data_IF_370111399840
#
_entry.id   IF_370111399840
#
_cell.length_a   1.000
_cell.length_b   1.000
_cell.length_c   1.000
_cell.angle_alpha   90.00
_cell.angle_beta   90.00
_cell.angle_gamma   90.00
#
_symmetry.space_group_name_H-M   'P 1'
#
loop_
_entity.id
_entity.type
_entity.pdbx_description
1 polymer ?
#
# COMPACT_ATOMS: atom_id res chain seq x y z
N UNK A 1 2.97 -28.83 -10.85
CA UNK A 1 2.01 -29.03 -11.58
C UNK A 1 0.46 -27.11 -11.28
N UNK A 2 0.61 -26.49 -12.11
CA UNK A 2 -0.45 -25.47 -11.42
C UNK A 2 -1.51 -25.95 -10.96
N UNK A 3 -2.21 -25.04 -10.41
CA UNK A 3 -3.32 -25.86 -9.64
C UNK A 3 -4.67 -24.62 -10.42
N UNK A 4 -5.40 -25.69 -11.27
CA UNK A 4 -6.56 -24.87 -11.96
C UNK A 4 -7.68 -24.60 -10.75
N UNK A 5 -8.22 -22.84 -10.77
CA UNK A 5 -8.81 -22.89 -9.74
C UNK A 5 -10.05 -22.47 -10.63
N UNK A 6 -10.88 -23.14 -10.50
CA UNK A 6 -12.30 -22.56 -11.34
C UNK A 6 -12.97 -21.90 -10.91
N UNK A 7 -13.09 -21.01 -11.76
CA UNK A 7 -13.76 -19.61 -11.41
C UNK A 7 -15.54 -19.96 -11.14
N UNK A 8 -16.32 -20.28 -10.29
CA UNK A 8 -17.48 -20.71 -10.17
C UNK A 8 -18.65 -18.97 -10.78
N UNK A 9 -18.16 -18.53 -12.12
CA UNK A 9 -19.53 -17.55 -12.19
C UNK A 9 -19.94 -17.33 -13.81
N UNK A 10 -19.84 -18.44 -14.54
CA UNK A 10 -19.64 -18.41 -15.55
C UNK A 10 -19.86 -19.61 -15.82
N UNK A 11 -20.95 -20.18 -16.70
CA UNK A 11 -21.52 -21.72 -17.23
C UNK A 11 -20.82 -21.71 -18.84
N UNK A 12 -19.64 -20.84 -18.82
CA UNK A 12 -18.79 -21.04 -20.32
C UNK A 12 -17.07 -21.84 -19.87
N UNK A 13 -16.98 -22.72 -19.85
CA UNK A 13 -15.86 -24.03 -20.16
C UNK A 13 -14.93 -23.21 -21.07
N UNK A 14 -15.32 -22.55 -22.15
CA UNK A 14 -14.24 -21.75 -23.07
C UNK A 14 -13.75 -20.63 -22.19
N UNK A 15 -13.69 -19.93 -21.13
CA UNK A 15 -13.60 -18.71 -20.43
C UNK A 15 -12.55 -19.54 -19.90
N UNK A 16 -12.26 -20.64 -19.39
CA UNK A 16 -11.27 -21.21 -18.38
C UNK A 16 -9.89 -21.31 -18.92
N UNK A 17 -10.23 -21.77 -20.66
CA UNK A 17 -9.06 -22.02 -21.24
C UNK A 17 -7.91 -20.66 -21.56
N UNK A 18 -8.79 -19.77 -21.73
CA UNK A 18 -7.93 -18.25 -22.15
C UNK A 18 -7.29 -17.29 -20.97
N UNK A 19 -7.04 -17.67 -19.81
CA UNK A 19 -7.05 -17.37 -18.80
C UNK A 19 -5.37 -17.20 -18.77
N UNK A 20 -4.72 -16.18 -19.19
CA UNK A 20 -3.16 -16.00 -19.30
C UNK A 20 -2.85 -15.76 -18.39
N UNK A 21 -1.76 -16.52 -17.52
CA UNK A 21 -1.47 -16.50 -16.11
C UNK A 21 -1.23 -14.91 -15.74
N UNK A 22 -0.59 -13.86 -16.80
CA UNK A 22 -0.21 -13.04 -16.39
C UNK A 22 -1.33 -11.86 -16.41
N UNK A 23 -2.74 -12.26 -16.46
CA UNK A 23 -3.77 -11.80 -15.89
C UNK A 23 -4.07 -12.27 -14.41
N UNK A 24 -3.50 -13.11 -14.38
CA UNK A 24 -3.97 -12.76 -12.70
C UNK A 24 -3.51 -12.08 -11.57
N UNK A 25 -4.84 -12.11 -11.07
CA UNK A 25 -4.83 -11.20 -9.75
C UNK A 25 -3.15 -11.60 -8.55
N UNK A 26 -2.56 -10.39 -8.12
CA UNK A 26 -1.86 -10.72 -7.32
C UNK A 26 -1.95 -10.03 -5.94
N UNK A 27 -2.79 -8.99 -6.01
CA UNK A 27 -3.50 -8.66 -4.94
C UNK A 27 -4.67 -7.90 -5.04
N UNK A 28 -5.02 -6.97 -3.97
CA UNK A 28 -5.91 -6.31 -4.05
C UNK A 28 -6.03 -5.10 -4.48
N UNK A 29 -6.31 -4.33 -5.23
CA UNK A 29 -6.60 -2.89 -5.28
C UNK A 29 -7.17 -2.22 -4.23
N UNK A 30 -6.15 -1.38 -2.97
CA UNK A 30 -6.96 -0.36 -2.65
C UNK A 30 -6.91 1.13 -2.42
N UNK A 31 -7.62 2.13 -2.72
CA UNK A 31 -9.03 1.76 -1.63
C UNK A 31 -9.97 1.04 -2.45
N UNK A 32 -10.46 0.02 -1.98
CA UNK A 32 -11.85 -0.46 -2.25
C UNK A 32 -13.16 0.05 -2.98
N UNK A 33 -13.84 0.13 -4.37
CA UNK A 33 -14.55 0.83 -4.67
C UNK A 33 -14.21 2.10 -5.53
N UNK A 34 -12.81 2.09 -6.03
CA UNK A 34 -12.32 3.39 -6.53
C UNK A 34 -12.79 3.28 -8.06
N UNK A 35 -12.67 1.96 -8.49
CA UNK A 35 -13.08 1.80 -9.96
C UNK A 35 -14.86 0.90 -10.73
N UNK A 36 -15.61 1.77 -9.57
CA UNK A 36 -17.06 1.49 -9.38
C UNK A 36 -17.15 -0.38 -9.54
N UNK A 37 -16.30 -0.97 -9.01
CA UNK A 37 -16.02 -2.58 -8.44
C UNK A 37 -16.31 -2.37 -6.71
N UNK A 38 -16.48 -3.14 -6.01
CA UNK A 38 -16.63 -3.86 -5.05
C UNK A 38 -15.06 -3.63 -4.58
N UNK A 39 -14.77 -4.90 -5.09
CA UNK A 39 -13.19 -4.47 -5.04
C UNK A 39 -12.41 -4.99 -6.32
N UNK A 40 -11.26 -4.55 -6.83
CA UNK A 40 -10.20 -5.16 -8.07
C UNK A 40 -9.38 -5.73 -8.00
N UNK A 41 -8.52 -6.37 -8.48
CA UNK A 41 -7.08 -7.23 -8.16
C UNK A 41 -5.94 -6.47 -9.25
N UNK A 42 -5.00 -6.29 -8.28
CA UNK A 42 -3.92 -5.70 -8.84
C UNK A 42 -3.44 -6.94 -9.89
N UNK A 43 -2.53 -6.62 -10.94
CA UNK A 43 -1.93 -7.70 -11.58
C UNK A 43 -0.30 -7.20 -11.92
N UNK A 44 0.16 -6.31 -11.00
CA UNK A 44 1.19 -5.69 -11.32
C UNK A 44 1.74 -5.34 -9.76
N UNK A 45 3.18 -6.33 -9.68
CA UNK A 45 3.84 -6.04 -8.35
C UNK A 45 3.98 -4.29 -8.01
N UNK A 46 3.89 -3.28 -8.69
CA UNK A 46 4.19 -2.14 -8.55
C UNK A 46 2.32 -1.62 -7.69
N UNK A 47 1.98 -2.25 -8.31
CA UNK A 47 0.16 -1.94 -7.82
C UNK A 47 -0.20 -2.65 -6.58
N UNK A 48 0.57 -3.72 -6.77
CA UNK A 48 0.17 -4.71 -5.31
C UNK A 48 0.76 -4.20 -4.17
N UNK A 49 2.07 -3.33 -4.53
CA UNK A 49 3.31 -2.47 -3.38
C UNK A 49 2.35 -1.23 -3.16
N UNK A 50 1.47 -0.39 -4.09
CA UNK A 50 1.30 0.65 -4.01
C UNK A 50 -0.05 0.64 -2.92
N UNK A 51 -1.05 -0.74 -3.22
CA UNK A 51 -2.21 -0.76 -2.47
C UNK A 51 -1.61 -1.12 -1.09
N UNK A 52 -1.00 -1.66 -0.89
CA UNK A 52 -0.33 -2.46 0.09
C UNK A 52 0.37 -1.34 1.26
N UNK A 53 1.24 0.10 0.61
CA UNK A 53 1.69 0.81 1.49
C UNK A 53 0.58 2.02 1.71
N UNK A 54 -0.23 1.97 0.85
CA UNK A 54 -1.24 3.11 1.07
C UNK A 54 -2.37 2.37 2.34
N UNK A 55 -2.43 1.30 2.57
CA UNK A 55 -3.08 0.17 3.78
C UNK A 55 -2.25 0.58 4.88
N UNK A 56 -1.33 0.52 4.67
CA UNK A 56 -0.36 0.51 5.78
C UNK A 56 -0.35 1.73 6.61
N UNK A 57 -0.18 2.93 5.40
CA UNK A 57 -0.25 3.97 6.09
C UNK A 57 -1.19 4.26 6.74
N UNK A 58 -2.67 4.18 6.05
CA UNK A 58 -3.83 4.39 6.61
C UNK A 58 -4.34 3.67 7.80
N UNK A 59 -3.37 2.52 8.32
CA UNK A 59 -3.85 1.39 9.45
C UNK A 59 -2.99 2.13 10.37
N UNK A 60 -3.96 2.23 12.09
CA UNK A 60 -2.97 2.58 13.26
C UNK A 60 -2.86 1.15 13.51
N UNK A 61 -1.66 1.16 14.11
CA UNK A 61 -1.13 0.36 14.96
C UNK A 61 -2.33 -0.34 16.21
N UNK A 62 -1.89 -1.68 16.46
CA UNK A 62 -3.10 -1.98 16.85
C UNK A 62 -4.49 -2.07 16.32
N UNK A 63 -4.62 -1.25 15.27
CA UNK A 63 -5.88 -1.28 14.97
C UNK A 63 -6.48 -3.17 14.32
N UNK A 64 -5.62 -3.57 14.13
CA UNK A 64 -5.92 -5.20 13.41
C UNK A 64 -5.47 -6.04 14.37
N UNK A 65 -6.52 -7.43 14.83
CA UNK A 65 -6.86 -8.08 15.81
C UNK A 65 -5.66 -9.03 15.59
N UNK A 66 -5.28 -9.51 14.46
CA UNK A 66 -4.20 -10.29 14.13
C UNK A 66 -2.95 -9.83 13.78
N UNK A 67 -2.98 -8.69 13.47
CA UNK A 67 -1.40 -7.97 13.18
C UNK A 67 -1.22 -7.03 14.10
N UNK A 68 -1.14 -6.66 15.47
CA UNK A 68 -1.17 -5.15 15.91
C UNK A 68 0.01 -4.45 15.56
N UNK A 69 0.69 -5.06 14.72
CA UNK A 69 2.39 -4.72 14.49
C UNK A 69 1.92 -3.91 13.43
N UNK A 70 1.20 -4.42 12.34
CA UNK A 70 0.64 -3.42 11.07
C UNK A 70 0.24 -2.16 11.37
N UNK A 71 0.54 -1.26 10.44
CA UNK A 71 0.15 0.19 10.23
C UNK A 71 1.15 0.72 11.17
N UNK A 72 0.78 2.72 10.98
CA UNK A 72 1.54 3.23 11.36
C UNK A 72 1.16 4.32 12.31
N UNK A 73 1.43 4.94 13.43
CA UNK A 73 0.84 5.77 14.43
C UNK A 73 1.61 7.03 14.29
N UNK A 74 0.45 7.36 13.00
CA UNK A 74 0.53 8.96 12.51
C UNK A 74 -0.01 9.98 13.32
N UNK A 75 -1.41 9.35 13.69
CA UNK A 75 -2.58 9.87 13.93
C UNK A 75 -2.55 11.37 15.09
N UNK A 76 -1.33 10.23 16.22
CA UNK A 76 -0.72 10.95 17.52
C UNK A 76 -0.09 12.46 17.02
N UNK A 77 1.00 12.23 16.28
CA UNK A 77 1.63 13.33 15.72
C UNK A 77 0.82 14.51 15.39
N UNK A 78 -0.16 14.35 14.82
CA UNK A 78 -1.57 15.53 14.52
C UNK A 78 -1.46 16.61 15.39
N UNK A 79 -1.80 16.34 16.75
CA UNK A 79 -1.69 16.78 17.91
C UNK A 79 -0.74 17.62 18.65
N UNK A 80 0.74 17.31 18.02
CA UNK A 80 1.63 17.57 18.90
C UNK A 80 2.20 18.66 18.29
N UNK A 81 3.20 19.99 19.36
CA UNK A 81 2.96 21.18 18.87
C UNK A 81 4.35 21.85 18.08
N UNK A 82 5.12 20.37 18.38
CA UNK A 82 6.44 20.80 18.07
C UNK A 82 6.72 19.82 16.77
N UNK A 83 6.19 19.89 15.96
CA UNK A 83 6.60 19.05 14.58
C UNK A 83 7.55 19.19 13.75
N UNK A 84 8.22 20.54 13.66
CA UNK A 84 9.64 20.83 12.93
C UNK A 84 10.26 20.15 13.75
N UNK A 85 10.44 19.94 14.79
CA UNK A 85 11.94 19.62 15.27
C UNK A 85 11.66 17.62 15.15
N UNK A 86 10.41 17.43 15.32
CA UNK A 86 10.51 16.01 15.17
C UNK A 86 10.48 15.14 13.81
N UNK A 87 9.80 16.12 13.02
CA UNK A 87 9.99 15.81 11.62
C UNK A 87 10.55 14.48 10.99
N UNK A 88 11.48 14.79 11.19
CA UNK A 88 13.07 14.04 10.27
C UNK A 88 12.90 12.20 11.49
N UNK A 89 12.34 12.62 13.14
CA UNK A 89 12.37 11.49 13.15
C UNK A 89 11.24 11.02 13.54
N UNK A 90 10.44 11.28 12.87
CA UNK A 90 8.77 10.67 11.80
C UNK A 90 9.07 10.20 10.64
N UNK A 91 9.58 10.88 10.16
CA UNK A 91 10.19 10.60 8.81
C UNK A 91 10.70 9.21 8.90
N UNK A 92 12.05 8.75 9.39
CA UNK A 92 13.04 7.62 9.96
C UNK A 92 12.07 6.54 10.15
N UNK A 93 11.12 7.09 11.28
CA UNK A 93 10.23 5.79 11.77
C UNK A 93 9.16 5.00 11.05
N UNK A 94 8.84 5.59 10.59
CA UNK A 94 7.81 5.87 9.15
C UNK A 94 8.35 4.82 7.64
N UNK A 95 9.78 5.23 7.35
CA UNK A 95 10.75 4.25 6.71
C UNK A 95 10.59 2.67 7.32
N UNK A 96 11.22 2.86 8.37
CA UNK A 96 11.28 1.80 9.03
C UNK A 96 10.13 0.74 9.20
N UNK A 97 9.08 1.37 9.26
CA UNK A 97 7.88 0.86 9.80
C UNK A 97 7.55 0.08 8.40
N UNK A 98 7.70 0.60 7.02
CA UNK A 98 7.26 1.03 5.82
C UNK A 98 8.29 -0.84 5.68
N UNK A 99 9.57 -0.59 5.59
CA UNK A 99 10.29 -1.72 5.19
C UNK A 99 10.25 -2.79 6.27
N UNK A 100 9.63 -2.79 6.87
CA UNK A 100 9.40 -4.31 8.22
C UNK A 100 7.91 -4.39 7.75
N UNK A 101 7.26 -4.30 7.30
CA UNK A 101 5.75 -4.12 6.58
C UNK A 101 6.05 -4.58 5.53
N UNK A 102 6.89 -3.89 4.11
CA UNK A 102 6.65 -3.99 2.83
C UNK A 102 8.19 -4.55 2.42
N UNK A 103 9.09 -5.36 2.65
CA UNK A 103 10.10 -5.41 2.43
C UNK A 103 10.87 -5.30 1.38
N UNK A 104 9.64 -5.47 0.17
CA UNK A 104 10.04 -5.18 -1.60
C UNK A 104 10.58 -4.09 -2.16
N UNK A 105 10.09 -3.10 -0.71
CA UNK A 105 10.20 -1.72 -1.24
C UNK A 105 11.81 -0.79 -1.53
N UNK A 106 11.74 0.04 -2.01
CA UNK A 106 13.17 0.86 -1.84
C UNK A 106 12.49 2.53 -2.04
N UNK A 107 12.72 2.88 -0.14
CA UNK A 107 12.01 4.32 -0.51
C UNK A 107 13.26 5.98 -0.75
N UNK A 108 13.13 5.89 -2.10
CA UNK A 108 14.41 6.78 -2.17
C UNK A 108 14.15 8.45 -1.70
N UNK A 109 12.63 9.23 -1.59
CA UNK A 109 11.94 10.39 -1.03
C UNK A 109 11.07 9.86 0.06
N UNK A 110 10.85 10.62 0.85
CA UNK A 110 9.61 10.32 1.98
C UNK A 110 9.34 12.00 2.33
N UNK A 111 8.63 12.48 2.47
CA UNK A 111 8.24 13.83 2.64
C UNK A 111 6.67 13.96 3.39
N UNK A 112 6.81 14.58 4.85
CA UNK A 112 5.84 14.36 5.43
C UNK A 112 5.28 15.97 5.74
N UNK A 113 4.30 16.36 5.30
CA UNK A 113 3.63 17.20 5.89
C UNK A 113 2.53 17.95 6.72
N UNK A 114 2.67 18.80 7.44
CA UNK A 114 0.97 18.45 8.70
C UNK A 114 0.57 19.82 8.40
N UNK A 115 -0.93 19.82 8.00
CA UNK A 115 -1.59 21.10 8.26
C UNK A 115 -2.87 20.78 9.08
N UNK A 116 -2.82 21.80 9.75
CA UNK A 116 -3.93 21.28 10.85
C UNK A 116 -4.18 20.25 11.21
N UNK A 117 -5.09 19.70 11.05
CA UNK A 117 -5.89 18.47 11.23
C UNK A 117 -5.62 17.43 10.01
N UNK A 118 -4.66 17.74 9.11
CA UNK A 118 -4.10 16.34 7.93
C UNK A 118 -2.97 16.28 7.60
N UNK A 119 -2.48 14.57 7.41
CA UNK A 119 -0.79 14.78 7.41
C UNK A 119 -0.92 14.26 5.87
N UNK A 120 0.10 15.07 5.10
CA UNK A 120 0.44 14.53 3.78
C UNK A 120 1.39 13.89 3.49
N UNK A 121 1.72 12.90 3.04
CA UNK A 121 2.73 12.03 2.83
C UNK A 121 2.70 11.88 1.61
N UNK A 122 4.01 12.39 0.93
CA UNK A 122 4.60 12.31 -0.34
C UNK A 122 5.69 11.08 -0.77
N UNK A 123 6.01 10.19 -1.59
CA UNK A 123 7.20 9.52 -1.26
C UNK A 123 7.05 9.28 -2.85
N UNK A 124 8.79 8.91 -2.91
CA UNK A 124 8.56 7.93 -4.12
C UNK A 124 9.69 6.76 -3.72
N UNK A 125 9.41 5.83 -4.13
CA UNK A 125 9.92 4.58 -3.91
C UNK A 125 9.85 3.69 -5.57
N UNK A 126 10.56 2.28 -5.25
CA UNK A 126 11.19 2.05 -6.14
C UNK A 126 11.09 0.53 -5.68
N UNK A 127 10.54 -0.77 -6.65
CA UNK A 127 11.03 -1.59 -5.89
C UNK A 127 12.36 -2.52 -6.24
N UNK A 128 12.71 -3.31 -5.36
CA UNK A 128 14.03 -4.18 -4.96
C UNK A 128 14.39 -4.72 -6.07
N UNK A 129 13.34 -5.43 -7.10
CA UNK A 129 13.89 -6.40 -8.33
C UNK A 129 14.00 -6.02 -9.55
N UNK A 130 13.11 -4.25 -9.50
CA UNK A 130 13.14 -3.52 -10.76
C UNK A 130 13.28 -1.67 -10.03
N UNK A 131 14.86 -1.65 -9.98
CA UNK A 131 14.94 0.00 -10.09
C UNK A 131 14.90 0.79 -10.89
N UNK A 132 14.33 0.40 -11.95
CA UNK A 132 14.02 1.53 -13.07
C UNK A 132 12.83 1.95 -12.58
N UNK A 133 11.75 1.00 -12.18
CA UNK A 133 10.69 1.62 -12.02
C UNK A 133 10.38 2.17 -10.85
N UNK A 134 10.53 3.99 -10.76
CA UNK A 134 9.90 4.21 -9.84
C UNK A 134 8.59 5.08 -9.69
N UNK A 135 7.88 4.70 -8.81
CA UNK A 135 6.89 4.55 -8.39
C UNK A 135 6.38 6.69 -7.50
N UNK A 136 5.93 7.42 -7.76
CA UNK A 136 5.36 8.63 -6.81
C UNK A 136 3.93 8.03 -6.53
N UNK A 137 3.85 8.43 -5.29
CA UNK A 137 2.50 8.00 -4.21
C UNK A 137 2.23 9.68 -3.01
N UNK A 138 0.89 10.11 -3.36
CA UNK A 138 0.68 10.88 -2.12
C UNK A 138 -0.72 10.10 -1.64
N UNK A 139 -0.86 10.03 -0.11
CA UNK A 139 -1.30 9.68 0.55
C UNK A 139 -1.84 11.24 1.90
N UNK A 140 -3.18 11.42 1.77
CA UNK A 140 -3.74 12.22 3.03
C UNK A 140 -4.27 11.41 3.79
N UNK A 141 -4.16 11.71 5.45
CA UNK A 141 -4.70 11.16 6.46
C UNK A 141 -5.23 12.52 6.86
N UNK A 142 -6.90 12.26 7.29
CA UNK A 142 -7.54 12.37 8.18
C UNK A 142 -7.97 12.77 9.49
#
# INVERSE_FOLDING_TARGET
MPTKYNYTGSNDDTAVSKINFNERGIGFFYPFGSNNKAYDVTRTTIDKVTSNIRLLLQTEKGERVNSPEFGVSLRKYMFEQQFNDAKQMIEGQLKNDIYKXIPEVNIDELTINFDNNTVQIFMLFSLKEDADINQKMSVIIK
#
